data_IF_444482493534
#
_entry.id   IF_444482493534
#
_cell.length_a   1.000
_cell.length_b   1.000
_cell.length_c   1.000
_cell.angle_alpha   90.00
_cell.angle_beta   90.00
_cell.angle_gamma   90.00
#
_symmetry.space_group_name_H-M   'P 1'
#
loop_
_entity.id
_entity.type
_entity.pdbx_description
1 polymer ?
#
# COMPACT_ATOMS: atom_id res chain seq x y z
N UNK A 1 -27.22 -30.44 16.42
CA UNK A 1 -28.54 -30.22 16.99
C UNK A 1 -29.03 -29.02 16.66
N UNK A 2 -29.35 -28.97 15.26
CA UNK A 2 -30.44 -28.88 14.43
C UNK A 2 -30.23 -28.47 13.34
N UNK A 3 -30.68 -29.79 12.41
CA UNK A 3 -31.27 -30.06 11.33
C UNK A 3 -31.10 -29.21 9.86
N UNK A 4 -30.34 -29.40 8.79
CA UNK A 4 -31.28 -29.99 8.06
C UNK A 4 -32.47 -29.54 7.82
N UNK A 5 -31.72 -28.83 5.82
CA UNK A 5 -33.65 -28.49 5.13
C UNK A 5 -32.52 -29.35 3.46
N UNK A 6 -32.35 -30.85 3.49
CA UNK A 6 -34.05 -31.19 2.47
C UNK A 6 -33.96 -31.12 1.60
N UNK A 7 -33.75 -31.57 0.18
CA UNK A 7 -33.78 -31.33 -0.97
C UNK A 7 -35.28 -31.74 -1.54
N UNK A 8 -35.65 -30.99 -2.73
CA UNK A 8 -36.52 -31.46 -3.08
C UNK A 8 -36.29 -31.85 -4.67
N UNK A 9 -36.32 -33.32 -5.61
CA UNK A 9 -36.85 -33.51 -6.71
C UNK A 9 -37.72 -33.53 -7.45
N UNK A 10 -38.01 -33.56 -8.77
CA UNK A 10 -38.73 -33.66 -9.75
C UNK A 10 -39.82 -32.32 -10.04
N UNK A 11 -40.48 -32.50 -11.32
CA UNK A 11 -40.57 -33.31 -12.29
C UNK A 11 -40.20 -32.39 -13.57
N UNK A 12 -40.17 -32.85 -14.51
CA UNK A 12 -40.50 -33.23 -16.41
C UNK A 12 -41.20 -32.53 -16.84
N UNK A 13 -40.69 -31.57 -17.65
CA UNK A 13 -42.04 -31.28 -18.36
C UNK A 13 -41.70 -30.49 -19.73
N UNK A 14 -41.60 -31.69 -20.44
CA UNK A 14 -41.47 -31.56 -22.20
C UNK A 14 -42.76 -30.81 -22.64
N UNK A 15 -42.65 -29.48 -23.46
CA UNK A 15 -43.71 -29.01 -24.08
C UNK A 15 -43.06 -28.54 -25.67
N UNK A 16 -43.47 -29.55 -26.59
CA UNK A 16 -43.01 -29.17 -28.01
C UNK A 16 -44.12 -28.53 -28.86
N UNK A 17 -43.28 -27.16 -28.54
CA UNK A 17 -44.85 -26.08 -29.37
C UNK A 17 -44.01 -26.13 -31.26
N UNK A 18 -44.64 -27.13 -31.95
CA UNK A 18 -44.71 -27.46 -33.18
C UNK A 18 -45.61 -25.83 -33.76
N UNK A 19 -44.37 -24.24 -34.38
CA UNK A 19 -45.17 -23.66 -34.82
C UNK A 19 -44.55 -23.86 -36.42
N UNK A 20 -45.58 -24.14 -37.40
CA UNK A 20 -45.73 -24.39 -38.85
C UNK A 20 -44.93 -22.76 -39.07
N UNK A 21 -44.20 -23.36 -40.40
CA UNK A 21 -43.59 -22.03 -41.71
C UNK A 21 -44.79 -21.94 -42.28
N UNK A 22 -44.90 -20.37 -42.21
CA UNK A 22 -45.61 -20.22 -43.85
C UNK A 22 -44.52 -19.40 -44.41
N UNK A 23 -44.54 -19.22 -46.09
CA UNK A 23 -43.77 -18.77 -46.64
C UNK A 23 -44.12 -17.66 -47.21
N UNK A 24 -42.97 -16.64 -47.46
CA UNK A 24 -43.03 -15.75 -48.37
C UNK A 24 -42.83 -14.27 -48.64
N UNK A 25 -41.45 -14.61 -49.19
CA UNK A 25 -39.97 -13.86 -49.53
C UNK A 25 -38.74 -13.85 -49.40
N UNK A 26 -38.38 -14.01 -51.15
CA UNK A 26 -37.07 -14.61 -51.36
C UNK A 26 -35.63 -13.26 -50.79
N UNK A 27 -35.26 -13.79 -49.67
CA UNK A 27 -34.14 -12.83 -48.67
C UNK A 27 -32.95 -14.24 -49.65
N UNK A 28 -31.62 -13.55 -49.72
CA UNK A 28 -30.67 -14.40 -49.89
C UNK A 28 -30.21 -14.81 -49.08
N UNK A 29 -29.92 -16.45 -48.81
CA UNK A 29 -29.94 -17.10 -47.60
C UNK A 29 -28.57 -17.27 -47.46
N UNK A 30 -28.32 -16.51 -46.76
CA UNK A 30 -27.10 -16.41 -45.74
C UNK A 30 -27.41 -17.02 -44.86
N UNK A 31 -26.56 -17.86 -44.54
CA UNK A 31 -26.84 -18.59 -43.38
C UNK A 31 -26.53 -17.75 -41.61
N UNK A 32 -27.59 -18.02 -40.59
CA UNK A 32 -27.17 -17.09 -39.38
C UNK A 32 -25.91 -17.78 -38.82
N UNK A 33 -25.20 -16.47 -38.78
CA UNK A 33 -24.20 -16.09 -38.27
C UNK A 33 -24.22 -16.87 -36.94
N UNK A 34 -23.34 -17.91 -36.18
CA UNK A 34 -22.90 -18.16 -34.69
C UNK A 34 -21.70 -17.63 -34.53
N UNK A 35 -21.32 -16.42 -33.57
CA UNK A 35 -20.26 -16.31 -32.97
C UNK A 35 -19.35 -17.63 -32.60
N UNK A 36 -18.07 -17.00 -32.57
CA UNK A 36 -17.39 -17.90 -31.69
C UNK A 36 -17.78 -18.30 -30.10
N UNK A 37 -17.16 -19.21 -29.28
CA UNK A 37 -17.47 -19.20 -28.15
C UNK A 37 -15.90 -18.79 -27.70
N UNK A 38 -15.97 -17.98 -26.59
CA UNK A 38 -15.12 -17.35 -25.87
C UNK A 38 -14.76 -19.07 -24.61
N UNK A 39 -13.44 -19.14 -24.96
CA UNK A 39 -12.81 -20.83 -24.51
C UNK A 39 -12.16 -19.70 -22.90
N UNK A 40 -11.75 -19.11 -22.96
CA UNK A 40 -11.25 -18.00 -21.56
C UNK A 40 -11.06 -16.32 -22.17
N UNK A 41 -11.22 -15.55 -20.93
CA UNK A 41 -11.00 -14.22 -21.16
C UNK A 41 -10.55 -14.21 -19.46
N UNK A 42 -8.94 -13.34 -19.79
CA UNK A 42 -7.92 -13.06 -19.04
C UNK A 42 -7.51 -11.55 -18.74
N UNK A 43 -7.32 -10.81 -17.38
CA UNK A 43 -7.05 -9.36 -17.54
C UNK A 43 -5.78 -9.63 -17.20
N UNK A 44 -5.09 -9.40 -17.94
CA UNK A 44 -3.35 -8.76 -18.17
C UNK A 44 -2.53 -7.04 -17.79
N UNK A 45 -2.09 -7.24 -16.65
CA UNK A 45 -1.53 -5.88 -16.39
C UNK A 45 -0.68 -5.21 -17.04
N UNK A 46 -0.84 -4.76 -17.62
CA UNK A 46 0.34 -3.55 -18.51
C UNK A 46 1.98 -3.24 -17.20
N UNK A 47 3.30 -3.66 -17.82
CA UNK A 47 3.92 -2.84 -17.07
C UNK A 47 4.80 -2.05 -17.80
N UNK A 48 5.31 -1.00 -18.28
CA UNK A 48 6.38 -0.81 -18.90
C UNK A 48 7.70 0.11 -18.69
N UNK A 49 8.65 -0.68 -18.47
CA UNK A 49 10.03 0.10 -18.43
C UNK A 49 9.43 0.08 -16.45
N UNK A 50 9.56 -1.03 -15.66
CA UNK A 50 9.10 -1.42 -14.26
C UNK A 50 7.75 -0.31 -13.80
N UNK A 51 7.29 0.27 -15.18
CA UNK A 51 6.00 1.30 -14.46
C UNK A 51 4.81 0.38 -14.81
N UNK A 52 3.55 0.28 -13.51
CA UNK A 52 2.53 -0.14 -14.20
C UNK A 52 2.06 0.74 -14.38
N UNK A 53 0.78 0.45 -15.77
CA UNK A 53 0.49 1.51 -16.30
C UNK A 53 -0.71 1.10 -15.94
N UNK A 54 -1.87 2.76 -15.88
CA UNK A 54 -3.30 2.27 -15.57
C UNK A 54 -4.19 1.69 -16.92
N UNK A 55 -3.67 0.92 -17.79
CA UNK A 55 -4.48 0.42 -18.90
C UNK A 55 -4.27 -1.15 -18.47
N UNK A 56 -5.22 -2.01 -18.93
CA UNK A 56 -5.57 -3.52 -18.99
C UNK A 56 -5.39 -3.75 -20.54
N UNK A 57 -4.96 -5.19 -20.53
CA UNK A 57 -5.23 -5.58 -21.71
C UNK A 57 -5.87 -6.75 -21.36
N UNK A 58 -6.92 -7.49 -21.89
CA UNK A 58 -7.84 -8.48 -21.58
C UNK A 58 -7.32 -9.37 -22.91
N UNK A 59 -6.76 -10.39 -22.80
CA UNK A 59 -6.95 -11.76 -23.50
C UNK A 59 -8.12 -12.45 -23.78
N UNK A 60 -8.34 -12.50 -24.98
CA UNK A 60 -9.84 -13.16 -24.95
C UNK A 60 -9.88 -14.12 -25.86
N UNK A 61 -9.71 -15.73 -26.09
CA UNK A 61 -9.13 -16.92 -26.43
C UNK A 61 -10.21 -17.40 -27.38
N UNK A 62 -10.92 -17.60 -28.42
CA UNK A 62 -11.99 -17.88 -29.14
C UNK A 62 -11.96 -19.77 -29.34
N UNK A 63 -12.55 -20.18 -29.38
CA UNK A 63 -12.85 -21.39 -29.72
C UNK A 63 -12.41 -22.07 -31.15
N UNK A 64 -12.41 -20.69 -32.11
CA UNK A 64 -12.34 -20.68 -33.57
C UNK A 64 -11.99 -19.45 -34.32
N UNK A 65 -11.23 -19.52 -35.40
CA UNK A 65 -10.46 -18.13 -35.49
C UNK A 65 -11.75 -17.16 -36.06
N UNK A 66 -11.23 -15.85 -35.27
CA UNK A 66 -12.29 -14.75 -35.53
C UNK A 66 -11.97 -13.93 -36.65
N UNK A 67 -12.85 -14.27 -37.77
CA UNK A 67 -12.78 -13.32 -38.68
C UNK A 67 -13.01 -11.90 -38.29
N UNK A 68 -12.15 -10.95 -39.26
CA UNK A 68 -11.94 -9.69 -39.56
C UNK A 68 -12.45 -9.42 -40.52
N UNK A 69 -14.04 -9.27 -40.90
CA UNK A 69 -14.66 -8.94 -41.64
C UNK A 69 -14.75 -7.38 -41.71
N UNK A 70 -15.41 -7.14 -42.94
CA UNK A 70 -15.78 -5.37 -42.96
C UNK A 70 -16.72 -4.84 -41.72
N UNK A 71 -16.27 -4.17 -41.10
CA UNK A 71 -16.77 -3.76 -40.26
C UNK A 71 -17.54 -2.20 -40.28
N UNK A 72 -18.64 -1.55 -40.11
CA UNK A 72 -19.04 -0.34 -40.07
C UNK A 72 -18.25 0.94 -39.55
N UNK A 73 -18.00 0.34 -38.28
CA UNK A 73 -17.41 0.74 -37.01
C UNK A 73 -15.68 0.43 -36.76
N UNK A 74 -15.24 1.34 -36.29
CA UNK A 74 -13.66 0.74 -35.20
C UNK A 74 -14.24 -0.23 -33.92
N UNK A 75 -13.28 -1.24 -34.50
CA UNK A 75 -13.44 -2.30 -33.46
C UNK A 75 -13.92 -2.01 -31.85
N UNK A 76 -13.15 -1.28 -31.01
CA UNK A 76 -13.51 -1.31 -29.97
C UNK A 76 -14.99 -0.20 -29.51
N UNK A 77 -15.54 -0.08 -30.36
CA UNK A 77 -17.08 0.41 -30.40
C UNK A 77 -17.92 -0.73 -30.41
N UNK A 78 -17.69 -1.90 -30.55
CA UNK A 78 -18.40 -2.81 -30.46
C UNK A 78 -17.95 -3.77 -29.22
N UNK A 79 -17.08 -3.36 -28.30
CA UNK A 79 -16.61 -3.50 -27.44
C UNK A 79 -16.44 -2.65 -25.47
N UNK A 80 -17.27 -3.47 -24.61
CA UNK A 80 -17.42 -2.82 -23.23
C UNK A 80 -17.39 -3.88 -22.48
N UNK A 81 -17.01 -2.96 -21.01
CA UNK A 81 -16.95 -3.79 -19.73
C UNK A 81 -17.52 -3.25 -18.88
N UNK A 82 -17.72 -4.41 -18.08
CA UNK A 82 -18.90 -3.69 -17.39
C UNK A 82 -17.89 -4.22 -15.84
N UNK A 83 -17.25 -2.84 -14.68
CA UNK A 83 -16.14 -3.09 -13.76
C UNK A 83 -16.82 -3.34 -12.95
N UNK A 84 -16.21 -3.71 -11.58
CA UNK A 84 -17.24 -3.88 -10.23
C UNK A 84 -16.35 -2.09 -9.71
N UNK A 85 -16.86 -1.31 -9.20
CA UNK A 85 -16.21 0.21 -8.80
C UNK A 85 -16.91 0.27 -7.31
N UNK A 86 -15.86 1.09 -6.46
CA UNK A 86 -16.79 1.34 -4.75
C UNK A 86 -17.21 2.33 -5.26
N UNK A 87 -16.91 3.57 -6.36
CA UNK A 87 -17.47 4.62 -6.19
C UNK A 87 -18.50 4.92 -7.25
N UNK A 88 -18.64 3.48 -7.77
CA UNK A 88 -19.78 3.84 -8.68
C UNK A 88 -21.17 3.85 -7.66
N UNK A 89 -22.00 4.53 -8.49
CA UNK A 89 -23.64 4.39 -7.37
C UNK A 89 -24.54 3.11 -6.73
N UNK A 90 -24.35 2.09 -8.43
CA UNK A 90 -24.63 0.79 -8.15
C UNK A 90 -23.90 -0.18 -8.11
N UNK A 91 -22.25 0.33 -8.22
CA UNK A 91 -21.67 -0.69 -8.09
C UNK A 91 -20.88 -1.08 -8.93
N UNK A 92 -20.89 -0.73 -10.08
CA UNK A 92 -20.32 -1.23 -11.62
C UNK A 92 -20.32 0.38 -12.50
N UNK A 93 -19.44 0.23 -13.05
CA UNK A 93 -19.00 0.90 -14.23
C UNK A 93 -18.79 0.85 -15.53
N UNK A 94 -19.44 0.36 -16.55
CA UNK A 94 -19.18 0.04 -18.05
C UNK A 94 -18.49 1.37 -18.56
N UNK A 95 -17.40 0.59 -18.79
CA UNK A 95 -16.37 1.49 -19.72
C UNK A 95 -16.16 0.35 -21.44
N UNK A 96 -16.34 1.65 -21.99
CA UNK A 96 -15.62 1.04 -23.29
C UNK A 96 -13.75 0.77 -23.72
N UNK A 97 -13.74 -0.17 -24.62
CA UNK A 97 -12.59 -0.40 -24.80
C UNK A 97 -11.67 1.00 -25.57
N UNK A 98 -10.53 0.87 -25.56
CA UNK A 98 -9.72 2.00 -26.16
C UNK A 98 -8.82 1.61 -27.25
N UNK A 99 -8.63 0.11 -27.48
CA UNK A 99 -8.21 -0.27 -28.69
C UNK A 99 -8.71 -2.25 -28.70
N UNK A 100 -8.84 -2.64 -29.94
CA UNK A 100 -9.16 -4.15 -30.20
C UNK A 100 -8.33 -4.65 -30.95
N UNK A 101 -7.91 -5.97 -30.94
CA UNK A 101 -6.72 -6.13 -31.86
C UNK A 101 -7.26 -7.57 -31.83
N UNK A 102 -7.38 -8.04 -33.37
CA UNK A 102 -7.48 -9.22 -33.76
C UNK A 102 -6.61 -10.18 -34.23
N UNK A 103 -5.83 -11.37 -33.85
CA UNK A 103 -4.46 -12.26 -34.07
C UNK A 103 -5.25 -13.65 -34.20
N UNK A 104 -5.58 -14.18 -35.12
CA UNK A 104 -6.45 -15.39 -35.18
C UNK A 104 -7.21 -15.70 -34.28
N UNK A 105 -7.19 -16.85 -33.49
CA UNK A 105 -8.01 -17.27 -32.53
C UNK A 105 -8.44 -16.21 -31.16
N UNK A 106 -7.38 -15.19 -31.14
CA UNK A 106 -6.76 -14.40 -29.96
C UNK A 106 -7.69 -12.87 -30.20
N UNK A 107 -7.99 -12.32 -29.68
CA UNK A 107 -8.58 -10.96 -29.37
C UNK A 107 -7.96 -10.32 -28.02
N UNK A 108 -7.77 -9.27 -28.35
CA UNK A 108 -6.69 -8.58 -27.65
C UNK A 108 -7.59 -6.98 -27.60
N UNK A 109 -8.02 -6.77 -26.14
CA UNK A 109 -8.86 -6.05 -25.55
C UNK A 109 -8.71 -4.94 -24.91
N UNK A 110 -7.88 -3.58 -25.09
CA UNK A 110 -7.45 -2.43 -23.97
C UNK A 110 -8.22 -1.70 -23.45
N UNK A 111 -8.40 -1.69 -22.19
CA UNK A 111 -9.27 -1.29 -21.47
C UNK A 111 -8.35 0.16 -20.65
N UNK A 112 -8.90 1.10 -20.65
CA UNK A 112 -7.79 2.29 -20.03
C UNK A 112 -7.66 2.33 -18.90
N UNK A 113 -8.10 1.90 -17.64
CA UNK A 113 -8.31 1.54 -16.29
C UNK A 113 -8.10 -0.14 -15.86
N UNK A 114 -7.40 -0.08 -14.60
CA UNK A 114 -7.39 -2.00 -13.91
C UNK A 114 -8.78 -2.15 -13.92
N UNK A 115 -8.80 -3.50 -14.68
CA UNK A 115 -9.69 -4.49 -14.24
C UNK A 115 -9.74 -5.39 -12.98
N UNK A 116 -10.63 -5.34 -12.07
CA UNK A 116 -10.58 -6.33 -11.32
C UNK A 116 -11.08 -7.52 -11.41
N UNK A 117 -11.47 -8.68 -10.65
CA UNK A 117 -12.20 -10.01 -10.24
C UNK A 117 -13.88 -9.18 -10.36
N UNK A 118 -14.81 -10.60 -10.77
CA UNK A 118 -15.76 -9.96 -11.23
C UNK A 118 -16.21 -9.20 -12.58
N UNK A 119 -15.21 -8.28 -13.32
CA UNK A 119 -15.93 -7.80 -14.43
C UNK A 119 -16.37 -8.70 -15.15
N UNK A 120 -17.14 -8.10 -16.30
CA UNK A 120 -18.00 -8.31 -17.51
C UNK A 120 -18.07 -7.64 -18.58
N UNK A 121 -17.36 -8.68 -19.46
CA UNK A 121 -16.52 -7.79 -20.72
C UNK A 121 -17.61 -8.73 -21.90
N UNK A 122 -18.27 -7.54 -22.88
CA UNK A 122 -19.66 -7.46 -23.83
C UNK A 122 -18.96 -7.46 -24.90
N UNK A 123 -19.23 -8.48 -25.71
CA UNK A 123 -18.76 -7.88 -27.23
C UNK A 123 -19.81 -8.20 -28.55
N UNK A 124 -20.00 -7.03 -28.76
CA UNK A 124 -21.51 -7.04 -29.39
C UNK A 124 -21.26 -7.94 -31.30
N UNK A 125 -22.04 -8.42 -31.88
CA UNK A 125 -21.69 -9.07 -32.81
C UNK A 125 -21.33 -8.26 -34.03
N UNK A 126 -21.45 -7.08 -34.20
CA UNK A 126 -20.56 -5.98 -35.05
C UNK A 126 -19.43 -5.84 -35.37
N UNK A 127 -18.38 -6.64 -34.27
CA UNK A 127 -16.96 -6.97 -34.33
C UNK A 127 -17.00 -7.77 -34.92
N UNK A 128 -17.59 -8.92 -35.14
CA UNK A 128 -17.17 -9.98 -36.39
C UNK A 128 -17.96 -9.66 -37.80
N UNK A 129 -18.51 -8.63 -38.04
CA UNK A 129 -19.11 -8.05 -39.46
C UNK A 129 -20.88 -8.10 -39.34
N UNK A 130 -21.43 -8.44 -38.19
CA UNK A 130 -22.52 -9.36 -38.21
C UNK A 130 -23.59 -8.50 -36.82
N UNK A 131 -24.17 -7.13 -37.11
CA UNK A 131 -24.89 -6.17 -36.22
C UNK A 131 -25.95 -7.06 -35.71
N UNK A 132 -26.26 -7.94 -36.38
CA UNK A 132 -28.07 -8.65 -36.00
C UNK A 132 -27.31 -10.24 -34.96
N UNK A 133 -26.16 -10.30 -34.63
CA UNK A 133 -25.99 -11.49 -33.76
C UNK A 133 -25.83 -11.09 -32.48
N UNK A 134 -26.29 -12.00 -31.50
CA UNK A 134 -26.32 -11.91 -30.57
C UNK A 134 -25.26 -11.46 -29.55
N UNK A 135 -25.35 -10.52 -28.55
CA UNK A 135 -23.40 -9.99 -28.13
C UNK A 135 -23.47 -11.20 -27.19
N UNK A 136 -22.16 -11.24 -27.32
CA UNK A 136 -21.45 -12.41 -26.29
C UNK A 136 -20.91 -11.66 -24.89
N UNK A 137 -21.32 -12.20 -23.73
CA UNK A 137 -20.87 -11.84 -22.31
C UNK A 137 -19.76 -13.07 -21.73
N UNK A 138 -18.59 -12.53 -21.23
CA UNK A 138 -17.70 -13.58 -20.37
C UNK A 138 -17.16 -12.77 -19.57
N UNK A 139 -16.94 -13.81 -18.29
CA UNK A 139 -16.49 -13.15 -17.17
C UNK A 139 -14.43 -13.02 -17.39
N UNK A 140 -14.55 -12.13 -16.80
CA UNK A 140 -13.18 -12.22 -17.00
C UNK A 140 -11.95 -12.32 -16.18
N UNK A 141 -11.64 -12.99 -15.74
CA UNK A 141 -10.45 -13.70 -14.71
C UNK A 141 -9.51 -12.47 -14.42
N UNK A 142 -9.15 -11.70 -13.64
CA UNK A 142 -7.99 -11.12 -13.02
C UNK A 142 -7.60 -11.97 -11.25
N UNK A 143 -6.18 -10.89 -11.63
CA UNK A 143 -5.57 -10.95 -10.25
C UNK A 143 -5.82 -10.15 -9.17
N UNK A 144 -6.73 -8.98 -9.78
CA UNK A 144 -7.08 -7.71 -8.77
C UNK A 144 -8.26 -8.06 -7.78
N UNK A 145 -8.37 -7.43 -6.78
CA UNK A 145 -9.78 -7.03 -6.24
C UNK A 145 -10.10 -5.67 -6.77
N UNK A 146 -11.35 -6.06 -6.17
CA UNK A 146 -12.12 -4.50 -6.59
C UNK A 146 -11.35 -3.09 -5.99
N UNK A 147 -11.33 -3.26 -4.31
CA UNK A 147 -10.08 -2.52 -3.63
C UNK A 147 -8.65 -2.26 -4.23
N UNK A 148 -7.77 -3.26 -5.06
CA UNK A 148 -6.81 -3.08 -5.86
C UNK A 148 -6.83 -2.44 -6.97
N UNK A 149 -7.94 -2.79 -7.28
CA UNK A 149 -7.85 -1.66 -8.48
C UNK A 149 -8.61 -0.98 -8.87
N UNK A 150 -8.95 -0.25 -7.28
CA UNK A 150 -9.24 1.18 -7.28
C UNK A 150 -8.06 2.17 -6.42
N UNK A 151 -7.11 1.37 -6.21
CA UNK A 151 -5.82 1.76 -5.35
C UNK A 151 -5.21 1.96 -6.69
N UNK A 152 -5.30 1.03 -7.11
CA UNK A 152 -4.09 0.95 -8.93
C UNK A 152 -4.81 1.89 -9.27
N UNK A 153 -6.14 2.32 -9.08
CA UNK A 153 -6.89 3.23 -10.45
C UNK A 153 -7.06 4.82 -10.34
N UNK A 154 -6.68 5.09 -8.64
CA UNK A 154 -6.94 6.32 -8.25
C UNK A 154 -6.28 6.73 -7.04
N UNK A 155 -5.45 7.98 -6.67
CA UNK A 155 -4.98 8.83 -5.57
C UNK A 155 -6.16 8.70 -4.24
N UNK A 156 -5.90 7.95 -3.41
CA UNK A 156 -6.98 8.39 -2.36
C UNK A 156 -7.09 9.75 -1.20
N UNK A 157 -7.82 10.16 -0.39
CA UNK A 157 -7.75 11.74 0.38
C UNK A 157 -8.69 10.89 1.46
N UNK A 158 -8.16 11.70 2.58
CA UNK A 158 -8.82 11.53 3.68
C UNK A 158 -10.41 12.35 4.01
N UNK A 159 -10.78 11.54 4.17
CA UNK A 159 -12.80 12.41 4.43
C UNK A 159 -12.59 12.76 6.26
N UNK A 160 -11.97 12.40 7.06
CA UNK A 160 -12.32 13.08 8.06
C UNK A 160 -10.72 14.32 8.61
N UNK A 161 -11.09 15.77 8.63
CA UNK A 161 -10.06 16.77 9.39
C UNK A 161 -9.53 15.90 10.40
N UNK A 162 -9.85 14.99 11.39
CA UNK A 162 -8.91 14.44 12.34
C UNK A 162 -7.52 13.60 11.71
N UNK A 163 -7.22 13.59 10.76
CA UNK A 163 -6.41 12.79 10.25
C UNK A 163 -5.28 13.47 9.45
N UNK A 164 -5.95 15.00 9.08
CA UNK A 164 -5.15 15.63 8.65
C UNK A 164 -4.70 17.37 8.72
N UNK A 165 -5.31 17.61 9.88
CA UNK A 165 -5.19 18.72 10.97
C UNK A 165 -4.60 18.39 12.20
N UNK A 166 -3.74 19.43 12.50
CA UNK A 166 -3.31 18.92 13.26
C UNK A 166 -3.64 19.67 14.71
N UNK A 167 -4.01 19.06 16.04
CA UNK A 167 -4.50 19.73 17.12
C UNK A 167 -3.28 20.29 17.98
N UNK A 168 -3.19 20.77 18.82
CA UNK A 168 -1.85 20.78 20.08
C UNK A 168 -1.76 20.03 20.57
N UNK A 169 0.26 19.89 20.53
CA UNK A 169 0.43 18.46 21.38
C UNK A 169 -0.25 17.94 22.52
N UNK A 170 -0.45 16.91 22.81
CA UNK A 170 -1.14 16.65 24.33
C UNK A 170 -0.12 16.93 25.26
N UNK A 171 -0.79 16.99 26.35
CA UNK A 171 -0.49 17.82 27.48
C UNK A 171 0.63 16.63 28.13
N UNK A 172 2.11 16.77 28.70
CA UNK A 172 2.71 15.77 29.50
C UNK A 172 1.46 15.45 31.59
N UNK A 173 1.49 14.49 31.13
CA UNK A 173 1.22 13.69 32.79
C UNK A 173 2.15 12.78 33.68
N UNK A 174 1.38 12.89 34.69
CA UNK A 174 2.83 12.19 35.04
C UNK A 174 2.36 10.77 35.32
N UNK A 175 1.66 10.02 34.45
CA UNK A 175 2.00 9.08 33.61
C UNK A 175 3.06 8.64 32.97
N UNK A 176 3.06 9.67 32.19
CA UNK A 176 4.47 9.70 31.00
C UNK A 176 5.38 9.78 31.50
N UNK A 177 5.80 9.71 33.00
CA UNK A 177 7.46 9.91 33.85
C UNK A 177 7.24 8.57 35.03
N UNK A 178 6.63 7.97 34.65
CA UNK A 178 6.06 6.87 35.68
C UNK A 178 6.87 5.57 35.21
N UNK A 179 7.73 4.58 35.59
CA UNK A 179 8.48 3.89 34.97
C UNK A 179 7.75 2.70 34.82
N UNK A 180 7.16 2.48 36.13
CA UNK A 180 6.23 1.26 36.19
C UNK A 180 5.08 0.80 35.39
N UNK A 181 4.15 2.35 35.11
CA UNK A 181 3.26 2.61 34.27
C UNK A 181 3.26 2.12 33.20
N UNK A 182 4.53 2.97 32.73
CA UNK A 182 4.90 2.87 30.78
C UNK A 182 5.14 1.31 30.43
N UNK A 183 6.09 0.85 31.62
CA UNK A 183 6.18 -0.81 31.48
C UNK A 183 4.93 -1.69 31.53
N UNK A 184 4.09 -1.35 32.06
CA UNK A 184 2.72 -2.23 31.99
C UNK A 184 2.33 -1.77 30.39
N UNK A 185 2.36 -0.63 30.42
CA UNK A 185 1.49 0.01 28.83
C UNK A 185 2.20 -0.75 28.05
N UNK A 186 3.15 -1.17 27.92
CA UNK A 186 4.18 -1.57 27.13
C UNK A 186 4.09 -2.79 26.68
N UNK A 187 3.83 -3.51 27.70
CA UNK A 187 3.51 -4.69 28.07
C UNK A 187 2.33 -5.15 27.41
N UNK A 188 0.79 -4.31 27.63
CA UNK A 188 -0.33 -4.37 27.36
C UNK A 188 -0.43 -4.48 25.98
N UNK A 189 0.04 -3.78 25.67
CA UNK A 189 0.41 -3.59 23.75
C UNK A 189 0.98 -4.80 23.28
N UNK A 190 2.23 -4.72 23.79
CA UNK A 190 2.30 -6.15 23.38
C UNK A 190 1.25 -7.43 22.95
N UNK A 191 0.74 -7.64 24.15
CA UNK A 191 -0.08 -8.66 24.39
C UNK A 191 -0.98 -8.71 23.06
N UNK A 192 -1.57 -7.03 22.90
CA UNK A 192 -2.56 -6.55 22.01
C UNK A 192 -2.35 -6.65 20.94
N UNK A 193 -0.36 -6.79 20.37
CA UNK A 193 -0.53 -7.50 19.14
C UNK A 193 -0.57 -8.78 19.17
N UNK A 194 -0.68 -9.53 19.73
CA UNK A 194 -1.05 -10.76 19.75
C UNK A 194 0.40 -11.59 20.05
N UNK A 195 1.48 -10.68 20.17
CA UNK A 195 2.65 -11.72 20.61
C UNK A 195 2.91 -12.63 21.28
N UNK A 196 3.99 -13.05 21.22
CA UNK A 196 4.11 -14.41 22.07
C UNK A 196 4.93 -14.03 23.40
N UNK A 197 4.45 -14.91 24.90
CA UNK A 197 5.26 -15.07 26.00
C UNK A 197 6.96 -14.65 26.38
N UNK A 198 7.97 -15.04 24.86
CA UNK A 198 8.89 -15.03 24.66
C UNK A 198 9.18 -13.67 24.20
N UNK A 199 8.83 -12.71 23.38
CA UNK A 199 8.34 -11.38 23.23
C UNK A 199 8.02 -10.74 24.09
N UNK A 200 7.06 -10.73 25.14
CA UNK A 200 6.80 -10.00 25.68
C UNK A 200 8.27 -9.87 27.18
N UNK A 201 8.42 -11.08 27.14
CA UNK A 201 9.73 -11.12 28.02
C UNK A 201 11.05 -10.56 27.38
N UNK A 202 11.22 -11.03 26.14
CA UNK A 202 12.09 -9.52 25.89
C UNK A 202 12.44 -7.96 25.61
N UNK A 203 10.62 -7.59 25.50
CA UNK A 203 10.90 -6.33 25.49
C UNK A 203 10.97 -5.87 26.69
N UNK A 204 10.42 -6.33 27.60
CA UNK A 204 10.65 -6.28 29.51
C UNK A 204 12.36 -6.19 29.44
N UNK A 205 13.15 -7.42 29.27
CA UNK A 205 14.34 -7.49 29.52
C UNK A 205 15.04 -6.20 28.69
N UNK A 206 14.83 -5.96 27.69
CA UNK A 206 15.05 -4.46 26.77
C UNK A 206 14.95 -3.06 27.95
N UNK A 207 13.48 -3.02 28.51
CA UNK A 207 13.29 -1.60 28.99
C UNK A 207 13.83 -1.52 30.21
N UNK A 208 13.83 -2.65 30.71
CA UNK A 208 14.71 -2.98 32.55
C UNK A 208 16.38 -2.68 32.50
N UNK A 209 17.12 -3.11 30.81
CA UNK A 209 18.09 -3.05 30.42
C UNK A 209 18.72 -1.81 30.56
N UNK A 210 17.89 -0.84 29.53
CA UNK A 210 18.23 0.69 29.01
C UNK A 210 18.58 1.17 30.07
N UNK A 211 19.80 1.91 30.46
CA UNK A 211 20.57 3.00 31.27
C UNK A 211 19.54 4.04 31.91
N UNK A 212 19.01 4.25 32.84
CA UNK A 212 17.86 5.98 32.95
C UNK A 212 18.85 6.95 32.83
N UNK A 213 20.35 7.13 32.77
CA UNK A 213 21.40 8.08 32.70
C UNK A 213 21.74 8.51 31.12
N UNK A 214 21.16 6.88 30.10
CA UNK A 214 21.20 7.26 28.38
C UNK A 214 19.63 7.41 28.00
N UNK A 215 18.92 6.92 28.46
CA UNK A 215 17.55 6.97 27.87
C UNK A 215 16.64 7.35 29.76
N UNK A 216 16.96 8.66 29.53
CA UNK A 216 15.82 9.03 31.27
C UNK A 216 14.65 8.89 31.48
N UNK A 217 14.08 9.42 29.70
CA UNK A 217 12.53 8.67 29.97
C UNK A 217 12.61 7.71 29.59
N UNK A 218 11.18 7.03 30.47
CA UNK A 218 10.66 5.78 30.71
C UNK A 218 9.41 5.31 29.60
N UNK A 219 9.24 6.73 28.87
CA UNK A 219 7.82 6.44 27.80
C UNK A 219 9.08 6.18 26.56
N UNK A 220 10.20 6.64 26.23
CA UNK A 220 11.37 6.32 25.21
C UNK A 220 11.77 4.91 25.52
N UNK A 221 11.99 4.45 26.64
CA UNK A 221 12.45 3.15 27.10
C UNK A 221 10.86 2.48 26.50
N UNK A 222 9.70 2.58 26.88
CA UNK A 222 8.83 2.15 26.74
C UNK A 222 8.86 1.15 25.14
N UNK A 223 8.85 2.70 24.31
CA UNK A 223 8.99 2.66 22.58
C UNK A 223 10.10 1.62 22.03
N UNK A 224 10.99 2.16 22.67
CA UNK A 224 12.20 1.12 22.20
C UNK A 224 12.09 -0.17 22.58
N UNK A 225 11.74 -0.94 23.75
CA UNK A 225 11.35 -2.09 24.20
C UNK A 225 9.80 -2.69 23.55
N UNK A 226 8.99 -1.46 23.31
CA UNK A 226 8.01 -2.53 22.21
C UNK A 226 8.08 -2.58 20.94
N UNK A 227 9.47 -2.40 20.29
CA UNK A 227 10.21 -2.74 18.94
C UNK A 227 10.47 -3.96 19.05
N UNK A 228 10.33 -4.78 19.89
CA UNK A 228 10.32 -6.02 20.00
C UNK A 228 9.40 -7.10 19.13
N UNK A 229 9.53 -7.94 18.57
CA UNK A 229 8.83 -8.91 17.92
C UNK A 229 8.56 -7.95 16.15
N UNK A 230 8.56 -7.00 15.70
CA UNK A 230 8.90 -5.88 14.77
C UNK A 230 10.53 -6.46 13.61
N UNK A 231 10.22 -5.95 12.76
CA UNK A 231 11.51 -5.91 11.92
C UNK A 231 12.56 -4.78 12.33
N UNK A 232 12.17 -3.90 12.81
CA UNK A 232 12.80 -2.49 13.76
C UNK A 232 13.21 -3.01 15.31
N UNK A 233 13.40 -4.20 15.60
CA UNK A 233 13.56 -4.51 16.97
C UNK A 233 15.45 -4.50 16.57
N UNK A 234 16.04 -4.59 15.88
CA UNK A 234 17.48 -4.40 15.82
C UNK A 234 18.38 -2.77 15.80
N UNK A 235 17.42 -1.97 16.01
CA UNK A 235 17.57 -0.39 16.28
C UNK A 235 18.01 -0.45 18.12
N UNK A 236 17.30 -1.63 18.62
CA UNK A 236 18.11 -1.38 20.23
C UNK A 236 19.54 -1.89 20.51
N UNK A 237 19.67 -2.87 19.69
CA UNK A 237 21.19 -3.09 19.36
C UNK A 237 22.20 -2.14 19.09
N UNK A 238 21.58 -1.68 17.44
CA UNK A 238 22.14 -0.40 17.10
C UNK A 238 22.39 0.32 17.83
N UNK A 239 21.38 0.65 18.34
CA UNK A 239 21.41 2.44 19.06
C UNK A 239 22.57 1.81 20.41
N UNK A 240 22.45 1.07 21.32
CA UNK A 240 23.34 0.52 22.76
C UNK A 240 24.15 -0.07 22.32
N UNK A 241 25.17 -0.66 21.61
CA UNK A 241 26.28 -1.42 20.93
C UNK A 241 27.31 -1.31 20.30
N UNK A 242 28.69 -1.47 20.40
CA UNK A 242 29.45 -0.89 19.38
C UNK A 242 29.43 -1.95 18.02
N UNK A 243 27.98 -2.46 17.46
CA UNK A 243 27.50 -2.63 16.46
C UNK A 243 27.52 -1.23 15.38
N UNK A 244 26.92 -0.15 16.20
CA UNK A 244 26.96 1.14 15.34
C UNK A 244 27.96 1.56 14.15
N UNK A 245 27.64 2.02 13.19
CA UNK A 245 29.24 2.27 12.22
C UNK A 245 29.68 3.31 12.94
N UNK A 246 29.54 3.98 13.73
CA UNK A 246 30.92 4.80 14.46
C UNK A 246 31.50 3.94 15.57
N UNK A 247 31.14 2.84 16.10
CA UNK A 247 31.72 1.58 16.61
C UNK A 247 31.61 1.90 18.17
N UNK A 248 30.73 2.90 18.27
CA UNK A 248 30.26 3.60 19.45
C UNK A 248 28.62 3.60 20.08
N UNK A 249 28.54 3.34 21.43
CA UNK A 249 26.51 3.43 21.14
C UNK A 249 26.36 4.86 21.74
N UNK A 250 25.02 5.30 21.16
CA UNK A 250 24.68 6.74 21.93
C UNK A 250 24.69 6.82 23.17
N UNK A 251 24.81 8.04 23.72
CA UNK A 251 25.35 8.95 25.27
C UNK A 251 24.43 9.60 25.51
N UNK A 252 23.08 9.95 24.46
CA UNK A 252 22.08 10.00 24.79
C UNK A 252 20.76 9.82 24.33
N UNK A 253 19.45 9.21 24.85
CA UNK A 253 18.57 9.33 24.07
C UNK A 253 17.55 10.57 24.60
N UNK A 254 16.76 11.42 24.29
CA UNK A 254 16.09 12.19 25.42
C UNK A 254 15.02 13.17 24.15
N UNK A 255 13.99 13.41 25.38
CA UNK A 255 13.16 14.91 24.68
C UNK A 255 13.93 16.11 24.97
N UNK A 256 13.76 17.05 24.20
CA UNK A 256 15.58 18.17 23.90
C UNK A 256 14.94 19.05 23.32
N UNK A 257 15.76 19.84 22.91
CA UNK A 257 15.51 21.33 21.81
C UNK A 257 16.69 20.37 20.98
N UNK A 258 15.87 20.68 19.31
CA UNK A 258 17.21 20.12 18.14
C UNK A 258 17.59 21.26 17.71
N UNK A 259 18.87 21.37 17.84
CA UNK A 259 19.62 22.59 17.49
C UNK A 259 19.05 22.74 15.54
N UNK A 260 18.95 23.96 15.51
CA UNK A 260 18.74 24.38 13.94
C UNK A 260 17.65 23.46 13.41
N UNK A 261 16.74 22.65 13.95
CA UNK A 261 16.43 21.28 14.13
C UNK A 261 14.59 22.04 13.31
N UNK A 262 14.08 23.25 13.14
CA UNK A 262 13.17 24.27 12.72
C UNK A 262 12.18 23.59 12.75
N UNK A 263 11.30 22.45 11.48
CA UNK A 263 10.01 21.40 11.43
C UNK A 263 10.20 19.77 11.80
N UNK A 264 11.55 19.61 12.10
CA UNK A 264 12.40 17.98 12.42
C UNK A 264 11.40 17.82 13.53
N UNK A 265 11.05 16.52 13.66
CA UNK A 265 10.79 16.45 14.79
C UNK A 265 11.52 15.38 16.17
N UNK A 266 12.73 14.51 15.40
CA UNK A 266 13.28 14.36 16.28
C UNK A 266 14.74 14.78 15.47
N UNK A 267 15.84 14.13 15.73
CA UNK A 267 17.64 14.29 15.48
C UNK A 267 18.33 13.52 15.71
N UNK A 268 19.11 12.72 15.19
CA UNK A 268 20.63 12.45 15.21
C UNK A 268 21.70 13.97 15.43
N UNK A 269 22.16 13.99 16.29
CA UNK A 269 23.14 15.12 16.62
C UNK A 269 24.75 14.03 17.06
N UNK A 270 25.64 15.55 17.44
CA UNK A 270 27.12 14.74 17.71
C UNK A 270 27.82 15.76 18.85
N UNK A 271 28.18 15.09 19.90
CA UNK A 271 28.69 15.86 20.78
C UNK A 271 29.85 16.30 20.26
N UNK A 272 31.40 17.09 21.21
CA UNK A 272 32.17 17.39 21.05
C UNK A 272 33.38 16.34 20.78
N UNK A 273 32.96 15.03 21.15
CA UNK A 273 33.53 14.08 21.11
C UNK A 273 33.76 13.31 19.64
N UNK A 274 32.81 13.48 19.46
CA UNK A 274 31.88 12.80 18.17
C UNK A 274 30.65 11.56 19.04
N UNK A 275 30.20 11.46 19.97
CA UNK A 275 29.07 10.71 20.38
C UNK A 275 28.13 10.42 20.31
N UNK A 276 27.15 10.18 19.69
CA UNK A 276 25.69 9.79 19.06
C UNK A 276 24.72 10.55 20.46
N UNK A 277 24.36 11.33 20.03
CA UNK A 277 22.69 11.99 20.49
C UNK A 277 21.56 11.87 19.84
N UNK A 278 20.92 11.37 19.96
CA UNK A 278 19.15 11.32 20.12
C UNK A 278 18.29 12.37 20.60
N UNK A 279 17.75 13.05 19.49
CA UNK A 279 17.15 14.30 20.56
C UNK A 279 15.69 14.38 19.40
N UNK A 280 14.40 14.07 20.52
CA UNK A 280 13.03 13.88 20.02
C UNK A 280 12.59 15.47 20.62
N UNK A 281 11.50 15.97 19.97
CA UNK A 281 10.94 17.10 20.16
C UNK A 281 10.30 17.09 21.56
N UNK A 282 10.60 18.53 22.51
CA UNK A 282 10.10 18.14 23.92
C UNK A 282 8.32 18.01 23.89
N UNK A 283 7.74 18.94 22.98
CA UNK A 283 6.02 18.42 22.71
C UNK A 283 5.70 16.96 22.46
N UNK A 284 6.84 16.14 22.01
CA UNK A 284 6.63 14.69 21.88
C UNK A 284 6.80 14.15 23.35
N UNK A 285 6.59 14.59 24.51
CA UNK A 285 6.76 13.89 25.80
C UNK A 285 5.48 13.47 26.26
N UNK A 286 4.29 14.51 25.87
CA UNK A 286 2.91 14.00 26.13
C UNK A 286 1.98 12.38 25.08
N UNK A 287 2.95 12.63 24.10
CA UNK A 287 2.57 11.63 22.97
C UNK A 287 2.33 10.27 23.48
N UNK A 288 1.78 9.34 22.12
CA UNK A 288 1.23 7.94 22.74
C UNK A 288 2.81 7.30 22.47
N UNK A 289 3.22 6.89 23.23
CA UNK A 289 4.54 5.75 23.52
C UNK A 289 4.49 5.08 21.37
N UNK A 290 3.66 4.50 21.44
CA UNK A 290 3.03 3.77 20.28
C UNK A 290 3.89 4.54 18.85
N UNK A 291 3.50 5.98 18.70
CA UNK A 291 3.95 6.95 17.35
C UNK A 291 5.28 7.18 17.77
N UNK A 292 5.80 6.74 19.15
CA UNK A 292 7.36 7.33 18.81
C UNK A 292 8.20 6.13 18.36
N UNK A 293 7.68 5.01 18.40
CA UNK A 293 7.96 3.57 17.68
C UNK A 293 8.40 3.65 16.24
N UNK A 294 7.97 4.02 15.66
CA UNK A 294 8.95 4.70 14.21
C UNK A 294 9.84 5.58 14.11
N UNK A 295 9.68 6.78 15.19
CA UNK A 295 10.54 7.83 15.09
C UNK A 295 12.09 7.51 15.84
N UNK A 296 11.72 6.47 16.47
CA UNK A 296 12.78 5.99 17.04
C UNK A 296 13.42 4.79 16.17
N UNK A 297 12.91 4.29 15.51
CA UNK A 297 13.44 3.32 14.62
C UNK A 297 14.39 4.08 13.15
N UNK A 298 13.21 5.31 12.87
CA UNK A 298 13.84 5.69 12.09
C UNK A 298 15.21 6.54 12.35
N UNK A 299 15.36 7.24 13.83
CA UNK A 299 16.62 7.84 14.09
C UNK A 299 17.90 6.77 14.50
N UNK A 300 17.70 5.57 14.24
CA UNK A 300 18.72 4.71 14.56
C UNK A 300 19.74 4.49 13.41
N UNK A 301 18.88 5.19 12.22
CA UNK A 301 19.69 4.30 11.26
C UNK A 301 20.86 5.29 10.68
N UNK A 302 20.68 6.92 11.39
CA UNK A 302 21.13 8.25 10.77
C UNK A 302 22.67 7.91 12.28
N UNK A 303 23.73 7.72 11.59
CA UNK A 303 24.83 7.18 11.99
C UNK A 303 25.80 7.90 12.24
N UNK A 304 26.09 8.76 10.79
CA UNK A 304 27.14 9.92 10.66
C UNK A 304 26.50 11.41 10.41
N UNK A 305 27.07 12.57 10.35
CA UNK A 305 26.81 13.73 10.30
C UNK A 305 26.54 13.91 8.59
N UNK A 306 26.06 12.90 7.77
CA UNK A 306 25.74 13.26 6.52
C UNK A 306 24.74 12.08 5.93
N UNK A 307 23.13 13.40 5.85
CA UNK A 307 22.23 12.67 5.95
C UNK A 307 21.76 13.06 4.45
N UNK A 308 21.74 11.70 3.59
CA UNK A 308 21.03 12.08 2.09
C UNK A 308 19.86 11.90 2.09
N UNK A 309 19.48 11.89 0.52
CA UNK A 309 17.87 12.21 0.30
C UNK A 309 17.31 11.03 0.61
N UNK A 310 18.30 10.35 -0.29
CA UNK A 310 17.92 8.62 -0.16
C UNK A 310 17.96 7.58 1.07
N UNK A 311 18.74 8.27 1.92
CA UNK A 311 19.04 7.81 3.26
C UNK A 311 17.87 8.01 3.89
N UNK A 312 16.95 9.30 3.67
CA UNK A 312 16.25 9.96 4.43
C UNK A 312 15.10 9.23 4.09
N UNK A 313 14.55 8.65 2.49
CA UNK A 313 13.20 8.28 2.44
C UNK A 313 13.23 6.80 2.44
N UNK A 314 14.22 6.28 2.59
CA UNK A 314 14.71 5.05 2.97
C UNK A 314 14.16 4.64 4.56
N UNK A 315 15.06 5.59 5.80
CA UNK A 315 14.24 5.51 6.90
C UNK A 315 12.92 5.90 7.27
N UNK A 316 12.35 7.24 6.62
CA UNK A 316 10.87 7.49 6.42
C UNK A 316 10.07 6.43 6.05
N UNK A 317 10.67 5.53 5.09
CA UNK A 317 9.75 4.60 4.17
C UNK A 317 10.11 3.06 5.70
N UNK A 318 10.67 2.72 6.25
CA UNK A 318 10.79 2.09 7.40
C UNK A 318 9.68 2.25 8.59
N UNK A 319 9.50 3.77 8.90
CA UNK A 319 9.36 4.06 9.98
C UNK A 319 7.52 4.16 9.70
N UNK A 320 7.27 4.74 8.67
CA UNK A 320 6.13 4.46 7.93
C UNK A 320 5.03 3.02 8.10
N UNK A 321 6.42 2.53 7.26
CA UNK A 321 5.90 1.05 7.59
C UNK A 321 5.37 0.28 8.67
N UNK A 322 6.44 0.63 9.39
CA UNK A 322 5.79 0.25 10.94
C UNK A 322 4.75 0.94 11.64
N UNK A 323 4.93 2.15 11.38
CA UNK A 323 3.50 2.68 11.64
C UNK A 323 2.52 2.23 10.77
N UNK A 324 2.19 1.87 9.56
CA UNK A 324 1.58 0.99 8.94
C UNK A 324 1.15 -0.03 9.79
N UNK A 325 1.84 -0.82 10.22
CA UNK A 325 1.60 -2.50 11.07
C UNK A 325 1.20 -2.05 12.32
N UNK A 326 0.97 -0.82 13.27
CA UNK A 326 0.79 -0.60 14.53
C UNK A 326 -0.57 0.15 13.63
N UNK A 327 -1.17 0.59 12.83
CA UNK A 327 -2.62 0.98 12.51
C UNK A 327 -3.47 0.03 12.46
N UNK A 328 -2.74 -1.32 11.86
CA UNK A 328 -3.63 -2.78 11.76
C UNK A 328 -3.93 -3.13 12.94
N UNK A 329 -3.17 -2.52 14.09
CA UNK A 329 -3.57 -3.58 15.37
C UNK A 329 -4.20 -2.16 16.23
N UNK A 330 -3.58 -1.35 16.06
CA UNK A 330 -4.58 -0.21 17.12
C UNK A 330 -4.72 0.93 16.09
N UNK A 331 -6.22 1.31 15.11
CA UNK A 331 -6.65 2.04 14.41
C UNK A 331 -6.67 3.24 15.20
N UNK A 332 -6.79 3.49 16.45
CA UNK A 332 -7.31 4.83 16.79
C UNK A 332 -5.53 5.84 16.95
N UNK A 333 -5.14 5.03 16.65
CA UNK A 333 -3.06 5.91 16.83
C UNK A 333 -3.64 6.76 15.56
N UNK A 334 -4.17 6.57 14.76
CA UNK A 334 -4.28 7.21 13.11
C UNK A 334 -5.69 8.73 13.59
N UNK A 335 -6.55 8.54 15.21
CA UNK A 335 -7.40 9.73 15.10
C UNK A 335 -6.88 10.79 16.38
N UNK A 336 -5.73 10.66 16.85
CA UNK A 336 -5.21 10.91 17.79
C UNK A 336 -5.29 12.62 17.70
N UNK A 337 -5.32 13.04 16.86
CA UNK A 337 -5.29 14.21 16.22
C UNK A 337 -4.26 14.84 16.73
N UNK A 338 -2.71 14.40 16.97
CA UNK A 338 -1.65 15.21 17.25
C UNK A 338 -0.84 15.50 16.60
N UNK A 339 0.21 16.55 16.57
CA UNK A 339 1.00 16.71 15.75
C UNK A 339 1.84 15.78 15.16
N UNK A 340 2.14 14.54 15.76
CA UNK A 340 2.90 13.42 15.23
C UNK A 340 1.73 12.62 14.65
N UNK A 341 1.10 12.10 14.98
CA UNK A 341 0.19 11.29 14.71
C UNK A 341 -0.23 11.75 13.20
N UNK A 342 -0.51 13.30 13.27
CA UNK A 342 -0.69 13.81 11.99
C UNK A 342 0.45 13.78 10.69
N UNK A 343 1.74 14.02 11.18
CA UNK A 343 2.66 13.64 10.40
C UNK A 343 3.24 12.40 9.68
N UNK A 344 2.44 11.13 10.73
CA UNK A 344 2.62 9.93 10.32
C UNK A 344 1.84 9.37 9.40
N UNK A 345 0.55 10.27 10.04
CA UNK A 345 -0.66 9.68 8.71
C UNK A 345 -0.67 10.92 7.37
N UNK A 346 0.01 11.75 7.38
CA UNK A 346 0.25 12.40 5.87
C UNK A 346 1.66 11.33 5.36
N UNK A 347 2.27 11.02 5.60
CA UNK A 347 2.90 10.25 5.13
C UNK A 347 2.60 8.73 4.37
N UNK A 348 2.09 8.08 5.36
CA UNK A 348 1.53 7.24 5.31
C UNK A 348 0.51 7.09 3.60
N UNK A 349 -0.42 8.30 4.24
CA UNK A 349 -1.74 8.95 2.90
C UNK A 349 -0.56 8.97 1.15
N UNK A 350 0.45 9.75 1.77
CA UNK A 350 1.36 9.63 0.74
C UNK A 350 1.95 8.38 -0.01
N UNK A 351 2.50 7.35 0.98
CA UNK A 351 2.74 5.93 0.79
C UNK A 351 1.99 5.15 0.22
N UNK A 352 0.15 4.88 0.26
CA UNK A 352 -0.67 4.51 -0.31
C UNK A 352 -1.17 5.12 -1.59
N UNK A 353 -0.79 6.27 -1.39
CA UNK A 353 -0.83 6.72 -3.19
C UNK A 353 0.12 6.84 -4.06
N UNK A 354 1.41 5.97 -3.47
CA UNK A 354 2.73 5.79 -4.08
C UNK A 354 3.22 3.98 -5.02
N UNK A 355 3.84 4.14 -5.02
CA UNK A 355 3.77 2.45 -6.19
C UNK A 355 4.04 2.45 -7.75
N UNK A 356 5.55 2.75 -7.99
CA UNK A 356 5.72 2.22 -9.62
C UNK A 356 5.33 1.35 -10.46
N UNK A 357 5.43 -0.10 -9.30
CA UNK A 357 5.60 -1.10 -9.95
C UNK A 357 3.88 -1.66 -9.55
N UNK A 358 3.28 -1.50 -8.40
CA UNK A 358 2.32 -2.15 -7.56
C UNK A 358 1.62 -1.26 -6.94
N UNK A 359 1.12 -0.22 -7.62
CA UNK A 359 0.07 0.99 -6.90
C UNK A 359 -0.89 0.09 -6.35
N UNK A 360 -1.57 -1.16 -6.22
CA UNK A 360 -2.15 -1.28 -5.40
C UNK A 360 -2.23 -2.01 -4.43
N UNK A 361 -0.52 -1.23 -3.99
CA UNK A 361 0.10 -1.55 -2.61
C UNK A 361 0.77 -0.73 -2.15
N UNK A 362 1.08 -1.01 -0.97
CA UNK A 362 2.15 0.66 -0.51
C UNK A 362 3.63 0.71 -1.37
N UNK A 363 3.59 1.95 -1.74
CA UNK A 363 4.81 2.13 -2.85
C UNK A 363 5.74 3.59 -1.99
N UNK A 364 6.85 3.83 -2.50
CA UNK A 364 7.62 5.17 -2.07
C UNK A 364 7.85 5.87 -3.52
N UNK A 365 7.72 5.36 -4.64
CA UNK A 365 8.09 5.93 -5.97
C UNK A 365 6.38 6.41 -6.80
N UNK A 366 7.03 7.31 -7.73
CA UNK A 366 5.04 7.64 -8.61
C UNK A 366 4.42 6.78 -9.47
N UNK A 367 3.36 6.42 -9.00
CA UNK A 367 2.66 5.57 -9.37
C UNK A 367 1.81 6.12 -11.05
N UNK A 368 1.65 5.49 -11.88
CA UNK A 368 1.00 6.04 -13.41
C UNK A 368 -0.05 6.80 -13.00
N UNK A 369 -0.31 8.02 -13.22
CA UNK A 369 -1.89 8.71 -13.16
C UNK A 369 -2.21 9.57 -12.49
N UNK A 370 -1.10 9.17 -10.74
CA UNK A 370 -1.65 10.08 -9.84
C UNK A 370 -0.47 11.21 -9.89
N UNK A 371 -1.01 12.83 -9.84
CA UNK A 371 -0.78 13.78 -10.24
C UNK A 371 -0.41 14.38 -8.53
N UNK A 372 -1.05 14.03 -7.46
CA UNK A 372 -0.91 14.31 -6.19
C UNK A 372 -0.89 13.37 -5.24
N UNK A 373 0.25 12.92 -4.39
CA UNK A 373 0.27 12.29 -3.45
C UNK A 373 -0.52 12.42 -2.32
N UNK A 374 -0.85 13.24 -1.91
CA UNK A 374 -1.54 14.24 -0.73
C UNK A 374 -3.06 15.01 -1.21
N UNK A 375 -3.99 14.25 -1.58
CA UNK A 375 -4.83 15.01 -2.71
C UNK A 375 -5.46 15.96 -1.48
N UNK A 376 -5.72 17.11 -1.87
CA UNK A 376 -6.96 17.64 -1.04
C UNK A 376 -5.47 18.58 -0.33
N UNK A 377 -4.66 18.76 -0.83
CA UNK A 377 -3.98 20.07 -0.18
C UNK A 377 -3.41 20.52 -1.34
N UNK A 378 -2.59 21.43 -1.29
CA UNK A 378 -1.59 22.36 -2.37
C UNK A 378 -0.51 22.09 -2.47
N UNK A 379 0.30 20.44 -2.51
CA UNK A 379 1.35 19.94 -2.70
C UNK A 379 1.08 19.19 -3.93
N UNK A 380 1.84 19.57 -5.23
CA UNK A 380 2.22 19.35 -6.16
C UNK A 380 2.57 18.16 -6.47
N UNK A 381 3.60 17.20 -5.12
CA UNK A 381 4.18 16.12 -5.08
C UNK A 381 3.33 14.80 -5.28
N UNK A 382 4.36 14.60 -6.21
CA UNK A 382 3.34 12.85 -6.82
C UNK A 382 3.58 11.28 -6.50
N UNK A 383 4.66 11.56 -5.55
CA UNK A 383 5.16 10.45 -4.83
C UNK A 383 5.33 10.70 -2.83
N UNK A 384 5.58 9.28 -2.13
CA UNK A 384 6.19 9.53 -0.87
C UNK A 384 7.09 10.41 -1.18
N UNK A 385 8.48 9.85 -2.36
CA UNK A 385 9.91 10.22 -2.14
C UNK A 385 9.91 11.59 -2.28
N UNK A 386 9.24 12.36 -3.30
CA UNK A 386 8.69 13.47 -3.80
C UNK A 386 8.43 14.34 -2.00
N UNK A 387 7.43 13.84 -1.55
CA UNK A 387 7.14 14.76 0.10
C UNK A 387 8.49 14.79 0.98
N UNK A 388 8.93 13.27 0.79
CA UNK A 388 10.32 13.19 1.89
C UNK A 388 10.86 14.41 1.50
N UNK A 389 11.44 14.26 -0.14
CA UNK A 389 12.55 14.88 -0.49
C UNK A 389 12.24 16.40 -0.22
N UNK A 390 11.22 17.13 -0.48
CA UNK A 390 10.50 18.50 -0.18
C UNK A 390 10.92 18.74 1.65
N UNK A 391 10.47 17.70 2.37
CA UNK A 391 10.51 17.57 3.44
C UNK A 391 12.23 18.79 4.49
N UNK A 392 13.23 17.64 3.72
CA UNK A 392 14.32 18.29 3.83
C UNK A 392 15.14 18.43 2.99
N UNK A 393 15.74 19.73 3.76
CA UNK A 393 17.19 20.33 2.61
C UNK A 393 18.10 20.01 2.68
N UNK A 394 18.06 18.57 1.93
CA UNK A 394 19.60 17.68 2.25
C UNK A 394 19.84 17.53 0.69
N UNK A 395 21.18 17.47 0.39
CA UNK A 395 22.03 17.10 -0.66
C UNK A 395 21.01 16.02 -1.13
N UNK A 396 20.95 15.67 -2.46
CA UNK A 396 21.40 13.95 -3.26
C UNK A 396 22.32 13.44 -3.35
N UNK A 397 22.25 12.21 -3.11
CA UNK A 397 23.79 11.43 -3.34
C UNK A 397 23.71 10.27 -4.79
N UNK A 398 24.45 10.33 -5.67
CA UNK A 398 24.65 9.16 -6.72
C UNK A 398 25.03 7.87 -5.90
N UNK A 399 25.43 7.82 -4.77
CA UNK A 399 26.02 7.21 -4.11
C UNK A 399 25.97 7.56 -2.58
N UNK A 400 25.44 7.17 -1.97
CA UNK A 400 24.65 7.31 -0.10
C UNK A 400 25.72 6.60 0.20
N UNK A 401 26.41 6.60 0.96
CA UNK A 401 26.62 5.64 2.13
C UNK A 401 26.19 4.58 2.47
N UNK A 402 26.23 2.83 2.48
CA UNK A 402 25.80 1.87 3.21
C UNK A 402 25.85 2.02 4.77
N UNK A 403 24.36 2.31 4.78
CA UNK A 403 23.97 2.05 6.35
C UNK A 403 23.42 0.99 6.31
N UNK A 404 24.16 0.18 7.39
CA UNK A 404 24.05 -0.99 8.27
C UNK A 404 22.88 -1.46 8.58
N UNK A 405 22.17 -0.45 9.57
CA UNK A 405 20.94 -0.98 10.29
C UNK A 405 19.79 -0.69 9.09
N UNK A 406 19.72 0.14 8.02
CA UNK A 406 18.97 -0.07 7.08
C UNK A 406 19.25 -1.42 5.81
N UNK A 407 20.33 -2.03 5.62
CA UNK A 407 20.24 -3.21 5.08
C UNK A 407 19.94 -4.40 6.43
N UNK A 408 19.74 -4.22 6.95
CA UNK A 408 19.65 -5.25 8.25
C UNK A 408 17.95 -5.13 8.32
N UNK A 409 17.41 -4.15 8.03
CA UNK A 409 16.06 -3.86 8.47
C UNK A 409 15.50 -4.53 6.82
N UNK A 410 16.24 -3.97 5.67
CA UNK A 410 15.90 -4.43 4.36
C UNK A 410 15.60 -6.08 4.17
N UNK A 411 16.82 -6.65 4.71
CA UNK A 411 17.10 -8.00 4.81
C UNK A 411 15.76 -8.74 5.32
N UNK A 412 15.81 -8.49 6.73
CA UNK A 412 14.48 -8.65 7.52
C UNK A 412 13.38 -8.82 6.30
N UNK A 413 12.69 -8.16 5.96
CA UNK A 413 11.90 -7.92 5.18
C UNK A 413 11.83 -8.61 4.19
N UNK A 414 13.08 -8.14 3.07
CA UNK A 414 13.17 -9.27 2.16
C UNK A 414 12.44 -10.89 2.37
N UNK A 415 13.44 -11.84 3.55
CA UNK A 415 13.36 -12.54 3.97
C UNK A 415 11.72 -12.71 4.32
N UNK A 416 11.02 -12.47 4.64
CA UNK A 416 9.66 -12.25 5.29
C UNK A 416 8.72 -12.49 4.01
N UNK A 417 9.01 -12.04 3.20
CA UNK A 417 8.51 -11.88 1.70
C UNK A 417 8.58 -12.70 0.67
N UNK A 418 10.05 -13.40 0.80
CA UNK A 418 10.79 -14.25 -0.12
C UNK A 418 11.10 -13.83 -1.52
N UNK A 419 11.39 -12.12 -1.22
CA UNK A 419 11.96 -11.44 -1.84
C UNK A 419 13.91 -11.41 -1.73
N UNK A 420 14.66 -11.07 -3.08
CA UNK A 420 15.92 -10.91 -3.18
C UNK A 420 16.27 -9.82 -2.20
N UNK A 421 16.96 -9.82 -1.37
CA UNK A 421 18.11 -8.86 -0.45
C UNK A 421 18.71 -7.75 -1.55
N UNK A 422 18.48 -6.51 -1.76
CA UNK A 422 18.95 -5.82 -2.21
C UNK A 422 19.46 -4.63 -1.29
N UNK A 423 19.65 -3.28 -1.69
CA UNK A 423 20.83 -2.14 -1.26
C UNK A 423 19.31 -1.02 -1.06
N UNK A 424 18.71 -0.64 0.31
CA UNK A 424 17.48 -0.14 0.80
C UNK A 424 17.66 1.17 0.02
N UNK A 425 18.72 1.69 -0.33
CA UNK A 425 18.69 3.18 -0.94
C UNK A 425 18.89 3.33 -2.42
N UNK A 426 18.89 2.06 -2.98
CA UNK A 426 18.16 1.80 -4.33
C UNK A 426 16.79 2.08 -4.52
N UNK A 427 15.92 3.32 -4.70
CA UNK A 427 15.15 3.27 -4.07
C UNK A 427 13.39 2.90 -4.76
N UNK A 428 14.00 2.07 -6.50
CA UNK A 428 13.63 1.06 -7.10
C UNK A 428 13.28 -0.20 -6.43
N UNK A 429 13.99 -0.64 -6.03
CA UNK A 429 14.24 -1.58 -4.98
C UNK A 429 13.36 -1.69 -3.77
N UNK A 430 13.94 -0.82 -2.91
CA UNK A 430 12.98 -0.15 -1.69
C UNK A 430 11.29 -0.15 -2.33
N UNK A 431 10.86 0.65 -2.77
CA UNK A 431 9.70 0.53 -3.66
C UNK A 431 8.89 -0.80 -4.14
N UNK A 432 9.63 -1.90 -4.50
CA UNK A 432 9.28 -3.06 -4.75
C UNK A 432 9.07 -3.95 -3.27
N UNK A 433 10.41 -3.46 -2.66
CA UNK A 433 10.05 -4.88 -0.93
C UNK A 433 9.11 -3.79 -0.39
N UNK A 434 8.98 -2.47 -0.24
CA UNK A 434 7.63 -1.78 0.73
C UNK A 434 6.22 -2.76 0.32
N UNK A 435 6.13 -2.82 -1.24
CA UNK A 435 4.86 -3.24 -2.32
C UNK A 435 4.11 -4.73 -1.17
N UNK A 436 5.42 -5.62 -1.25
CA UNK A 436 5.66 -7.03 -0.59
C UNK A 436 5.22 -7.14 0.96
N UNK A 437 5.11 -5.70 1.80
CA UNK A 437 5.16 -5.58 3.10
C UNK A 437 4.00 -5.86 3.74
N UNK A 438 2.88 -6.12 2.83
CA UNK A 438 1.01 -5.88 3.10
C UNK A 438 0.37 -6.44 2.74
N UNK A 439 -0.05 -7.41 3.18
CA UNK A 439 -1.28 -8.05 2.61
C UNK A 439 -2.43 -7.05 2.08
N UNK A 440 -3.38 -7.06 1.19
CA UNK A 440 -4.31 -6.25 0.92
C UNK A 440 -5.35 -5.94 1.56
N UNK A 441 -6.42 -7.16 2.95
CA UNK A 441 -6.73 -7.04 4.06
C UNK A 441 -6.36 -6.06 4.97
N UNK A 442 -5.15 -5.98 5.07
CA UNK A 442 -4.09 -5.19 5.98
C UNK A 442 -4.47 -3.99 5.51
N UNK A 443 -4.40 -3.56 4.15
CA UNK A 443 -3.96 -2.69 3.87
C UNK A 443 -5.34 -2.33 3.47
N UNK A 444 -6.48 -2.80 3.19
CA UNK A 444 -7.76 -1.67 3.41
C UNK A 444 -8.05 -1.85 4.72
N UNK A 445 -7.37 -2.27 5.92
CA UNK A 445 -7.63 -1.64 7.38
C UNK A 445 -6.98 -0.52 7.71
N UNK A 446 -6.22 -0.46 7.19
CA UNK A 446 -5.56 1.39 7.33
C UNK A 446 -6.25 2.38 6.26
N UNK A 447 -6.60 2.06 5.16
CA UNK A 447 -8.17 3.12 4.25
C UNK A 447 -8.91 2.90 5.38
N UNK A 448 -9.67 2.64 6.01
CA UNK A 448 -10.57 2.68 6.92
C UNK A 448 -9.96 3.57 8.21
N UNK A 449 -8.68 3.22 8.50
CA UNK A 449 -8.61 3.78 9.86
C UNK A 449 -8.28 5.23 9.83
N UNK A 450 -7.21 5.66 7.97
CA UNK A 450 -7.06 6.65 7.76
C UNK A 450 -8.74 7.64 7.41
N UNK A 451 -9.87 6.92 6.88
CA UNK A 451 -10.81 7.21 6.57
C UNK A 451 -10.82 7.80 4.99
N UNK A 452 -9.67 7.12 4.32
CA UNK A 452 -9.65 7.54 3.09
C UNK A 452 -11.00 6.86 2.29
N UNK A 453 -11.36 7.84 1.26
CA UNK A 453 -11.98 7.52 -0.02
C UNK A 453 -11.09 7.82 -1.68
N UNK A 454 -11.54 7.37 -2.62
CA UNK A 454 -10.95 7.99 -3.81
C UNK A 454 -11.30 8.94 -4.60
#
# INVERSE_FOLDING_TARGET
MYARFLSCIAVTGCIVAVVAAACGGGSSGEEPFEPPTVARAVAVRQIENGVALRKTVIEVEFDAAVYNGKRDAPAFEYVTIDIPSASASDGIETVSASEVRVDGEMVFVTVPRPVPQDSVLHIEGGLFGHTDAPPIQVDVASTLSTFQATLAGSALQPTSPDVVTAGDPPAVTTGDRDTEILRRIMVDHLIGRGTTESIVGRAVGIYDAIDPEIVPSPKIRAALGALAGSFAEPAVEYLFSDVSCTGTPVTLVDFGEIPQGGTLLARVIFDDNGDRIVLLKPSLEGERFELLMPLLAHEAIHCDRVDTIEEETAASAFDILLYAQLLTIDPSLALEGTPLSRALNLDLIAMINSGRRYPESLGILASDGVTQALPGTNSPLRSFAEVIANAYDLPPSDSPAPELLADVYASILAEQSGFQAGQPFDLVYLDQLIAQQMEPQALAALVIALTLQP
#
